data_IF_239210234765
#
_entry.id   IF_239210234765
#
_cell.length_a   1.000
_cell.length_b   1.000
_cell.length_c   1.000
_cell.angle_alpha   90.00
_cell.angle_beta   90.00
_cell.angle_gamma   90.00
#
_symmetry.space_group_name_H-M   'P 1'
#
loop_
_entity.id
_entity.type
_entity.pdbx_description
1 polymer ?
#
# COMPACT_ATOMS: atom_id res chain seq x y z
N UNK A 1 -7.52 -24.37 2.29
CA UNK A 1 -6.04 -24.10 2.09
C UNK A 1 -6.16 -22.64 1.12
N UNK A 2 -5.73 -22.31 1.31
CA UNK A 2 -4.93 -20.79 0.69
C UNK A 2 -5.30 -19.23 1.21
N UNK A 3 -4.67 -18.84 2.01
CA UNK A 3 -5.08 -17.60 3.11
C UNK A 3 -4.11 -16.69 2.47
N UNK A 4 -3.98 -16.81 1.13
CA UNK A 4 -3.01 -15.50 0.15
C UNK A 4 -3.78 -14.74 -0.50
N UNK A 5 -3.93 -13.66 -0.08
CA UNK A 5 -4.89 -12.53 -1.27
C UNK A 5 -3.85 -11.41 -2.27
N UNK A 6 -3.57 -12.04 -3.18
CA UNK A 6 -2.55 -11.06 -3.86
C UNK A 6 -3.38 -9.59 -4.68
N UNK A 7 -3.09 -8.57 -4.23
CA UNK A 7 -3.82 -7.50 -5.24
C UNK A 7 -3.27 -6.57 -5.17
N UNK A 8 -2.56 -6.75 -7.01
CA UNK A 8 -2.51 -5.47 -7.82
C UNK A 8 -3.26 -4.46 -7.82
N UNK A 9 -2.83 -3.35 -8.45
CA UNK A 9 -3.31 -2.57 -8.64
C UNK A 9 -2.33 -1.17 -9.39
N UNK A 10 -2.26 -0.57 -10.32
CA UNK A 10 -2.40 0.89 -11.60
C UNK A 10 -2.75 1.58 -11.83
N UNK A 11 -1.87 3.24 -11.48
CA UNK A 11 -2.61 4.12 -11.75
C UNK A 11 -2.33 4.86 -12.58
N UNK A 12 -2.61 5.31 -13.46
CA UNK A 12 -2.04 6.54 -14.16
C UNK A 12 -2.85 8.05 -13.76
N UNK A 13 -1.57 9.18 -14.10
CA UNK A 13 -2.27 10.32 -13.82
C UNK A 13 -1.30 11.63 -14.76
N UNK A 14 -2.49 12.23 -15.36
CA UNK A 14 -2.46 13.00 -15.99
C UNK A 14 -2.05 14.43 -15.81
N UNK A 15 -1.50 15.36 -15.51
CA UNK A 15 -1.67 16.83 -15.66
C UNK A 15 -0.91 17.39 -16.44
N UNK A 16 -1.67 18.30 -16.62
CA UNK A 16 -1.47 19.73 -18.21
C UNK A 16 0.08 20.33 -17.12
N UNK A 17 0.94 20.51 -18.25
CA UNK A 17 2.44 20.81 -17.96
C UNK A 17 3.07 19.82 -17.08
N UNK A 18 3.11 18.68 -16.53
CA UNK A 18 3.29 17.89 -16.27
C UNK A 18 3.82 16.32 -16.95
N UNK A 19 5.13 15.61 -16.57
CA UNK A 19 5.59 14.97 -17.30
C UNK A 19 4.19 13.62 -16.84
N UNK A 20 3.65 12.30 -17.37
CA UNK A 20 2.83 11.45 -17.19
C UNK A 20 3.64 10.60 -16.38
N UNK A 21 2.57 10.20 -15.14
CA UNK A 21 3.80 9.98 -13.58
C UNK A 21 2.29 8.11 -13.63
N UNK A 22 2.70 7.02 -13.77
CA UNK A 22 2.28 5.79 -13.69
C UNK A 22 2.97 5.01 -12.55
N UNK A 23 1.85 4.51 -11.94
CA UNK A 23 2.33 4.05 -10.32
C UNK A 23 1.46 2.80 -10.69
N UNK A 24 2.38 1.48 -10.22
CA UNK A 24 2.09 -0.05 -10.33
C UNK A 24 2.72 -0.67 -8.76
N UNK A 25 1.59 -0.85 -8.35
CA UNK A 25 1.96 -1.83 -6.95
C UNK A 25 1.28 -3.18 -7.23
N UNK A 26 1.89 -3.75 -6.17
CA UNK A 26 1.56 -5.49 -6.44
C UNK A 26 1.69 -5.94 -4.47
N UNK A 27 0.46 -6.49 -3.59
CA UNK A 27 0.36 -6.34 -2.44
C UNK A 27 -0.49 -7.93 -2.17
N UNK A 28 1.12 -8.22 -1.48
CA UNK A 28 0.24 -10.29 -1.24
C UNK A 28 0.02 -10.09 0.45
N UNK A 29 -1.26 -10.65 0.60
CA UNK A 29 -1.80 -10.40 2.09
C UNK A 29 -1.71 -11.80 2.49
N UNK A 30 -1.20 -12.13 3.67
CA UNK A 30 -1.14 -13.72 4.50
C UNK A 30 -2.37 -13.54 5.54
N UNK A 31 -3.13 -14.50 5.29
CA UNK A 31 -3.91 -14.61 6.49
C UNK A 31 -4.57 -13.62 7.58
N UNK A 32 -5.09 -12.49 6.60
CA UNK A 32 -5.49 -11.06 6.57
C UNK A 32 -4.23 -10.13 7.84
N UNK A 33 -3.38 -10.81 8.08
CA UNK A 33 -2.76 -10.51 9.10
C UNK A 33 -1.51 -9.71 8.76
N UNK A 34 -0.87 -10.58 7.96
CA UNK A 34 0.39 -10.02 7.21
C UNK A 34 0.29 -9.75 5.79
N UNK A 35 1.21 -8.31 5.36
CA UNK A 35 1.21 -8.07 4.01
C UNK A 35 2.52 -7.43 3.52
N UNK A 36 2.63 -8.11 2.92
CA UNK A 36 4.04 -7.44 1.79
C UNK A 36 4.08 -7.15 0.74
N UNK A 37 4.44 -5.77 0.13
CA UNK A 37 3.98 -5.02 -1.09
C UNK A 37 5.03 -4.42 -1.70
N UNK A 38 5.43 -4.20 -2.94
CA UNK A 38 6.19 -3.46 -3.72
C UNK A 38 5.25 -2.64 -4.60
N UNK A 39 6.13 -1.12 -5.00
CA UNK A 39 5.31 -0.65 -5.94
C UNK A 39 6.10 0.33 -6.35
N UNK A 40 5.90 0.30 -7.60
CA UNK A 40 6.98 0.88 -8.77
C UNK A 40 6.36 2.10 -9.43
N UNK A 41 6.96 3.35 -9.14
CA UNK A 41 6.56 4.68 -9.91
C UNK A 41 7.68 5.01 -11.11
N UNK A 42 7.00 4.63 -12.17
CA UNK A 42 7.62 5.40 -13.75
C UNK A 42 8.30 6.96 -13.56
N UNK A 43 9.27 6.50 -13.83
CA UNK A 43 10.61 7.77 -13.42
C UNK A 43 10.70 8.27 -12.56
N UNK A 44 10.30 7.86 -10.77
CA UNK A 44 10.03 8.04 -9.77
C UNK A 44 10.80 7.48 -8.56
N UNK A 45 10.09 6.09 -8.38
CA UNK A 45 10.71 4.91 -7.36
C UNK A 45 10.47 4.02 -7.40
N UNK A 46 11.22 3.24 -6.60
CA UNK A 46 10.89 1.77 -6.74
C UNK A 46 10.40 1.76 -4.86
N UNK A 47 9.54 1.05 -4.31
CA UNK A 47 9.39 0.82 -3.02
C UNK A 47 9.12 -0.09 -2.86
N UNK A 48 9.14 -1.07 -1.43
CA UNK A 48 9.04 -1.98 -0.82
C UNK A 48 8.03 -2.17 0.51
N UNK A 49 6.75 -2.56 0.92
CA UNK A 49 6.62 -2.31 2.39
C UNK A 49 5.93 -3.86 2.80
N UNK A 50 6.16 -3.65 4.01
CA UNK A 50 5.29 -4.85 5.06
C UNK A 50 5.00 -4.37 6.21
N UNK A 51 3.70 -4.97 6.52
CA UNK A 51 2.85 -4.60 7.63
C UNK A 51 2.21 -5.66 7.83
N UNK A 52 1.71 -5.62 9.08
CA UNK A 52 1.60 -6.89 10.37
C UNK A 52 0.37 -5.78 11.39
N UNK A 53 -1.13 -6.68 11.20
CA UNK A 53 -2.45 -6.47 11.86
C UNK A 53 -1.87 -7.23 13.24
N UNK A 54 -1.45 -6.90 14.39
CA UNK A 54 -1.17 -6.94 15.36
C UNK A 54 -3.14 -7.71 16.06
N UNK A 55 -3.88 -6.78 16.11
CA UNK A 55 -5.09 -7.03 16.52
C UNK A 55 -6.21 -6.63 15.82
N UNK A 56 -7.46 -6.65 15.73
CA UNK A 56 -8.47 -5.51 14.90
C UNK A 56 -8.68 -4.09 15.31
N UNK A 57 -7.65 -3.52 16.53
CA UNK A 57 -7.93 -2.33 16.17
C UNK A 57 -6.19 -1.73 16.23
N UNK A 58 -5.19 -2.80 15.88
CA UNK A 58 -3.86 -2.70 15.62
C UNK A 58 -3.10 -3.23 14.13
N UNK A 59 -2.66 -2.12 13.89
CA UNK A 59 -1.49 -2.11 12.30
C UNK A 59 -0.64 -1.73 12.36
N UNK A 60 0.73 -2.34 12.67
CA UNK A 60 2.01 -1.58 12.40
C UNK A 60 2.49 -2.09 11.01
N UNK A 61 3.07 -0.86 10.25
CA UNK A 61 3.88 -1.36 9.08
C UNK A 61 5.54 -0.34 8.76
N UNK A 62 6.19 -1.28 7.97
CA UNK A 62 7.48 -0.51 7.76
C UNK A 62 7.50 0.09 6.12
N UNK A 63 7.83 0.87 5.50
CA UNK A 63 8.07 0.85 3.92
C UNK A 63 9.78 0.91 3.84
N UNK A 64 10.13 0.95 2.55
CA UNK A 64 11.42 1.30 2.16
C UNK A 64 11.26 2.13 0.60
N UNK A 65 11.64 3.10 0.97
CA UNK A 65 11.33 3.74 -0.76
C UNK A 65 13.04 4.28 -1.38
N UNK A 66 12.94 3.46 -2.65
CA UNK A 66 14.46 3.68 -3.10
C UNK A 66 13.63 4.67 -4.35
N UNK A 67 14.41 6.03 -4.58
CA UNK A 67 14.60 7.17 -5.58
C UNK A 67 15.14 6.46 -7.10
N UNK A 68 14.68 6.66 -8.09
CA UNK A 68 15.50 5.68 -9.12
C UNK A 68 15.46 6.96 -10.05
N UNK A 69 15.02 7.99 -10.11
CA UNK A 69 15.56 9.20 -10.93
C UNK A 69 17.05 9.74 -10.35
N UNK A 70 17.01 10.93 -10.95
CA UNK A 70 19.15 11.60 -10.95
C UNK A 70 19.17 11.74 -9.51
N UNK A 71 18.24 12.17 -8.81
CA UNK A 71 18.44 12.20 -7.41
C UNK A 71 18.90 10.70 -6.55
N UNK A 72 18.70 9.52 -6.89
CA UNK A 72 19.53 8.34 -6.63
C UNK A 72 21.25 8.51 -6.07
N UNK A 73 22.11 9.13 -6.71
CA UNK A 73 23.12 9.37 -7.17
C UNK A 73 23.48 9.89 -5.58
N UNK A 74 22.67 10.94 -4.91
CA UNK A 74 22.56 12.03 -4.02
C UNK A 74 21.89 11.31 -2.47
N UNK A 75 20.82 10.68 -2.58
CA UNK A 75 20.25 10.31 -1.79
C UNK A 75 19.61 8.39 -1.43
N UNK A 76 20.28 7.75 -0.20
CA UNK A 76 20.22 6.53 0.06
C UNK A 76 18.23 5.45 -0.24
N UNK A 77 17.81 6.83 -0.63
CA UNK A 77 16.26 6.26 -0.09
C UNK A 77 15.45 6.30 1.40
N UNK A 78 14.43 5.80 1.63
CA UNK A 78 14.06 6.33 2.79
C UNK A 78 13.32 5.39 3.90
N UNK A 79 13.23 5.62 4.78
CA UNK A 79 12.81 4.36 5.82
C UNK A 79 11.24 5.19 6.44
N UNK A 80 10.44 4.63 6.28
CA UNK A 80 8.86 4.65 6.86
C UNK A 80 8.76 3.86 7.71
N UNK A 81 8.13 4.72 8.86
CA UNK A 81 7.44 3.40 9.69
C UNK A 81 5.99 4.02 10.21
N UNK A 82 4.63 3.57 10.28
CA UNK A 82 3.34 4.19 9.99
C UNK A 82 2.99 2.85 11.58
N UNK A 83 1.97 3.77 11.65
CA UNK A 83 0.93 2.62 12.87
C UNK A 83 -0.64 2.83 12.59
N UNK A 84 -1.30 2.27 12.45
CA UNK A 84 -2.74 2.75 12.41
C UNK A 84 -3.48 2.13 13.34
N UNK A 85 -4.63 3.11 14.45
CA UNK A 85 -5.04 2.38 15.52
C UNK A 85 -6.66 2.37 15.01
N UNK A 86 -7.41 1.85 15.21
CA UNK A 86 -9.01 2.00 14.98
C UNK A 86 -9.49 1.76 16.05
N UNK A 87 -10.34 3.16 16.30
CA UNK A 87 -11.16 3.59 17.54
C UNK A 87 -12.46 2.80 17.52
N UNK A 88 -13.04 2.87 16.88
CA UNK A 88 -14.38 1.74 17.06
C UNK A 88 -14.60 0.94 16.20
N UNK A 89 -14.19 -0.12 16.43
CA UNK A 89 -14.66 -1.74 15.87
C UNK A 89 -16.17 -2.26 15.88
N UNK A 90 -17.01 -1.41 16.06
CA UNK A 90 -18.58 -1.96 15.58
C UNK A 90 -18.71 -2.04 14.47
N UNK A 91 -19.02 -3.11 13.42
CA UNK A 91 -19.08 -3.19 12.96
C UNK A 91 -21.40 -3.28 12.53
N UNK A 92 -21.34 -2.37 13.01
CA UNK A 92 -23.31 -2.10 12.60
C UNK A 92 -23.26 -2.65 10.85
N UNK A 93 -23.30 -3.58 10.62
CA UNK A 93 -23.85 -4.04 9.77
C UNK A 93 -24.74 -3.23 9.12
N UNK A 94 -24.54 -2.25 7.85
CA UNK A 94 -25.36 -1.85 7.07
C UNK A 94 -25.89 -2.82 6.31
N UNK A 95 -26.76 -3.16 6.62
CA UNK A 95 -28.05 -4.42 5.82
C UNK A 95 -28.20 -3.35 4.73
N UNK A 96 -27.87 -3.29 3.84
CA UNK A 96 -29.02 -2.52 2.38
C UNK A 96 -29.77 -3.64 2.25
N UNK A 97 -31.37 -3.74 2.35
CA UNK A 97 -32.24 -4.30 1.90
C UNK A 97 -32.48 -3.83 0.50
N UNK A 98 -31.82 -4.73 -0.41
CA UNK A 98 -32.61 -4.66 -1.77
C UNK A 98 -33.70 -5.53 -2.04
N UNK A 99 -34.59 -4.86 -2.04
CA UNK A 99 -35.70 -5.47 -2.57
C UNK A 99 -36.03 -5.07 -4.22
N UNK A 100 -36.20 -6.57 -4.69
CA UNK A 100 -36.20 -6.76 -5.80
C UNK A 100 -37.99 -7.78 -6.36
#
# INVERSE_FOLDING_TARGET
>A
SDNIKFKPAALAKVVTGAPLQVDVTANFMFNEKFVVGVAYRWSASLSALVGFQINDSWYIGYGYDLETTKLAGYNSGSHEVFLRYELFNKYDKIVSPRFF
#
